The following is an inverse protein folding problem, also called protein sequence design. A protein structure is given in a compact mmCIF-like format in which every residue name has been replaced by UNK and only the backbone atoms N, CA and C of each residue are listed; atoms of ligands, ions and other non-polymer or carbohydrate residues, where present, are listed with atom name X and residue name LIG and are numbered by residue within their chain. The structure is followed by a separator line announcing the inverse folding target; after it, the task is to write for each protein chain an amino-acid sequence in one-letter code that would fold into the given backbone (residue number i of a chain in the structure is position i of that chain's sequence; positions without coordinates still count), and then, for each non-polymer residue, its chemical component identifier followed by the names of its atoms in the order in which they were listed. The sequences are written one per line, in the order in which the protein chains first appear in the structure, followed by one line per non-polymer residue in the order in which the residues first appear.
data_IF_004427976644
#
_entry.id   IF_004427976644
#
_cell.length_a   1.000
_cell.length_b   1.000
_cell.length_c   1.000
_cell.angle_alpha   90.00
_cell.angle_beta   90.00
_cell.angle_gamma   90.00
#
_symmetry.space_group_name_H-M   'P 1'
#
loop_
_entity.id
_entity.type
_entity.pdbx_description
1 polymer ?
#
# COMPACT_ATOMS: atom_id res chain seq x y z
N UNK A 1 -4.58 -4.96 6.10
CA UNK A 1 -5.74 -3.70 5.42
C UNK A 1 -6.90 -3.94 5.94
N UNK A 2 -7.11 -2.61 6.33
CA UNK A 2 -8.67 -2.29 7.46
C UNK A 2 -9.32 -1.48 6.34
N UNK A 3 -10.85 -1.93 6.23
CA UNK A 3 -12.09 -1.21 5.47
C UNK A 3 -12.70 -0.37 6.51
N UNK A 4 -13.24 0.79 6.04
CA UNK A 4 -14.34 1.47 6.72
C UNK A 4 -15.63 1.88 5.69
N UNK A 5 -16.71 2.67 6.57
CA UNK A 5 -17.97 3.10 5.55
C UNK A 5 -17.56 4.52 5.91
N UNK A 6 -16.55 5.14 6.45
CA UNK A 6 -16.43 6.75 7.28
C UNK A 6 -14.96 7.16 7.34
N UNK A 7 -14.43 8.35 7.22
CA UNK A 7 -13.32 8.91 7.28
C UNK A 7 -12.70 8.31 8.61
N UNK A 8 -13.60 8.96 9.95
CA UNK A 8 -13.50 9.17 11.02
C UNK A 8 -12.93 7.71 11.41
N UNK A 9 -12.95 6.31 11.13
CA UNK A 9 -12.60 5.12 11.48
C UNK A 9 -11.41 5.01 10.89
N UNK A 10 -10.54 5.83 10.24
CA UNK A 10 -8.94 5.18 9.70
C UNK A 10 -8.52 4.85 10.97
N UNK A 11 -7.65 3.97 11.06
CA UNK A 11 -6.99 3.92 12.39
C UNK A 11 -5.77 4.33 12.83
N UNK A 12 -5.61 4.86 13.56
CA UNK A 12 -4.52 5.82 14.11
C UNK A 12 -3.34 5.32 13.52
N UNK A 13 -3.09 3.78 13.64
CA UNK A 13 -1.35 3.54 13.68
C UNK A 13 -1.45 3.25 11.78
N UNK A 14 -2.18 3.56 11.23
CA UNK A 14 -2.35 3.55 9.51
C UNK A 14 -1.07 3.72 8.81
N UNK A 15 -0.71 3.46 7.72
CA UNK A 15 0.45 4.18 6.71
C UNK A 15 0.11 5.99 6.42
N UNK A 16 0.35 6.52 6.40
CA UNK A 16 0.63 7.98 5.67
C UNK A 16 0.91 8.40 4.75
N UNK A 17 0.17 9.18 3.76
CA UNK A 17 0.56 9.39 2.84
C UNK A 17 1.68 10.95 2.96
N UNK A 18 3.19 11.18 2.33
CA UNK A 18 4.09 11.94 2.47
C UNK A 18 3.62 13.14 2.27
N UNK A 19 2.90 13.38 1.22
CA UNK A 19 2.44 15.12 1.04
C UNK A 19 1.45 15.45 2.19
N UNK A 20 1.08 14.85 2.71
CA UNK A 20 -0.71 15.11 3.61
C UNK A 20 -1.85 15.17 2.66
N UNK A 21 -1.28 14.51 1.47
CA UNK A 21 -2.87 13.73 0.48
C UNK A 21 -3.79 13.04 1.47
N UNK A 22 -5.06 12.55 1.19
CA UNK A 22 -5.80 11.41 1.67
C UNK A 22 -4.67 9.90 1.45
N UNK A 23 -4.75 9.10 2.64
CA UNK A 23 -3.89 8.20 2.94
C UNK A 23 -5.45 7.07 2.50
N UNK A 24 -6.35 7.36 2.55
CA UNK A 24 -7.72 6.56 2.04
C UNK A 24 -6.90 5.86 0.45
N UNK A 25 -7.07 4.63 0.36
CA UNK A 25 -6.57 3.86 -1.03
C UNK A 25 -7.60 4.39 -1.95
N UNK A 26 -8.82 4.15 -1.60
CA UNK A 26 -10.23 4.55 -2.61
C UNK A 26 -10.63 5.95 -2.42
N UNK A 27 -9.44 7.07 -2.51
CA UNK A 27 -9.60 8.61 -2.26
C UNK A 27 -10.24 8.96 -3.30
N UNK A 28 -11.47 9.13 -4.03
CA UNK A 28 -12.20 9.77 -5.24
C UNK A 28 -12.67 8.55 -5.91
N UNK A 29 -12.73 7.29 -5.53
CA UNK A 29 -12.93 6.19 -6.52
C UNK A 29 -14.63 5.94 -6.14
N UNK A 30 -15.18 5.94 -4.61
CA UNK A 30 -16.04 5.82 -4.10
C UNK A 30 -16.01 4.14 -3.28
N UNK A 31 -17.06 3.59 -2.79
CA UNK A 31 -17.00 2.49 -2.14
C UNK A 31 -16.33 2.44 -0.38
N UNK A 32 -15.92 1.66 0.16
CA UNK A 32 -15.21 1.75 1.33
C UNK A 32 -14.27 2.08 1.32
N UNK A 33 -13.91 3.19 2.35
CA UNK A 33 -12.52 3.21 2.95
C UNK A 33 -11.53 2.64 3.17
N UNK A 34 -10.48 2.90 2.40
CA UNK A 34 -9.46 1.58 2.70
C UNK A 34 -8.46 2.05 3.14
N UNK A 35 -7.61 1.44 4.38
CA UNK A 35 -6.26 1.52 5.02
C UNK A 35 -5.23 0.72 5.16
N UNK A 36 -4.12 0.84 4.80
CA UNK A 36 -3.10 0.07 5.34
C UNK A 36 -2.93 0.49 6.76
N UNK A 37 -2.50 -0.97 7.56
CA UNK A 37 -2.04 -0.85 9.01
C UNK A 37 -0.74 -1.54 8.76
N UNK A 38 0.18 -1.28 9.01
CA UNK A 38 1.42 -2.52 9.16
C UNK A 38 1.33 -3.11 10.67
N UNK A 39 1.60 -4.42 10.39
CA UNK A 39 2.09 -5.45 11.52
C UNK A 39 3.20 -5.33 11.83
N UNK A 40 3.89 -4.63 13.10
CA UNK A 40 5.42 -4.42 13.38
C UNK A 40 6.20 -5.56 13.97
N UNK A 41 7.09 -6.12 13.81
CA UNK A 41 7.78 -6.95 14.70
C UNK A 41 9.47 -6.84 14.61
N UNK A 42 9.63 -7.43 16.04
CA UNK A 42 11.36 -7.04 15.98
C UNK A 42 12.05 -8.31 15.98
N UNK A 43 11.29 -9.51 15.62
CA UNK A 43 11.90 -10.66 14.88
C UNK A 43 12.60 -10.24 13.33
N UNK A 44 14.17 -10.70 13.11
CA UNK A 44 14.35 -10.02 12.03
C UNK A 44 13.98 -11.02 10.49
N UNK A 45 13.74 -11.93 11.46
CA UNK A 45 13.33 -13.48 10.30
C UNK A 45 11.72 -13.55 9.71
N UNK A 46 11.08 -12.67 10.48
CA UNK A 46 9.70 -12.13 9.97
C UNK A 46 9.70 -10.60 9.72
N UNK A 47 10.86 -10.06 9.31
CA UNK A 47 10.63 -8.72 8.99
C UNK A 47 10.32 -9.07 7.53
N UNK A 48 9.59 -8.07 6.62
CA UNK A 48 9.44 -8.10 5.16
C UNK A 48 10.60 -7.28 4.53
N UNK A 49 11.04 -7.72 3.35
CA UNK A 49 11.87 -7.15 2.74
C UNK A 49 11.63 -6.16 1.67
N UNK A 50 9.59 -6.50 0.99
CA UNK A 50 9.56 -5.91 -0.07
C UNK A 50 7.91 -6.16 -0.35
N UNK A 51 7.36 -5.83 -1.20
CA UNK A 51 5.70 -5.98 -1.22
C UNK A 51 5.33 -6.17 -3.09
N UNK A 52 4.70 -7.33 -3.12
CA UNK A 52 4.18 -7.25 -4.73
C UNK A 52 2.66 -6.69 -5.01
N UNK A 53 2.25 -6.09 -5.66
CA UNK A 53 1.16 -5.60 -6.39
C UNK A 53 0.34 -6.84 -7.50
N UNK A 54 -0.37 -7.57 -6.98
CA UNK A 54 -1.32 -8.15 -7.80
C UNK A 54 -2.78 -7.47 -8.07
N UNK A 55 -2.82 -7.50 -9.41
CA UNK A 55 -3.86 -6.99 -10.11
C UNK A 55 -4.76 -7.75 -10.73
N UNK A 56 -6.05 -8.34 -10.65
CA UNK A 56 -6.29 -9.10 -11.20
C UNK A 56 -7.63 -9.35 -11.37
N UNK A 57 -8.73 -9.69 -12.51
CA UNK A 57 -10.22 -9.83 -13.03
C UNK A 57 -10.63 -10.02 -11.81
N UNK A 58 -10.86 -11.50 -11.39
CA UNK A 58 -11.12 -12.30 -10.34
C UNK A 58 -10.81 -12.25 -8.52
N UNK A 59 -12.27 -11.77 -7.66
CA UNK A 59 -11.57 -12.09 -7.00
C UNK A 59 -10.99 -13.39 -6.33
N UNK A 60 -9.34 -13.40 -5.37
CA UNK A 60 -9.22 -13.98 -4.24
C UNK A 60 -9.45 -13.09 -2.87
N UNK A 61 -10.70 -14.45 -2.59
CA UNK A 61 -11.53 -14.26 -1.16
C UNK A 61 -10.20 -14.40 0.14
N UNK A 62 -9.47 -14.80 -0.11
CA UNK A 62 -8.52 -15.10 0.85
C UNK A 62 -7.40 -13.99 1.18
N UNK A 63 -7.53 -12.86 0.07
CA UNK A 63 -6.74 -11.63 0.65
C UNK A 63 -7.34 -10.02 0.89
N UNK A 64 -7.66 -9.12 0.94
CA UNK A 64 -7.79 -7.80 1.16
C UNK A 64 -7.65 -7.11 0.13
N UNK A 65 -9.01 -7.13 -1.05
CA UNK A 65 -8.83 -5.79 -1.89
C UNK A 65 -8.92 -4.83 -1.42
N UNK A 66 -7.90 -4.00 -2.27
CA UNK A 66 -7.34 -2.64 -1.65
C UNK A 66 -8.53 -2.06 -2.60
N UNK A 67 -9.44 -2.12 -3.43
CA UNK A 67 -10.50 -1.51 -4.13
C UNK A 67 -11.71 -1.58 -3.53
N UNK A 68 -11.78 -2.04 -2.31
CA UNK A 68 -13.47 -2.69 -1.43
C UNK A 68 -14.11 -1.86 -2.17
N UNK A 69 -15.30 -2.69 -2.90
CA UNK A 69 -16.61 -1.48 -3.22
C UNK A 69 -16.61 -0.29 -4.08
N UNK A 70 -15.04 -0.41 -4.86
CA UNK A 70 -14.69 1.13 -5.91
C UNK A 70 -15.30 0.34 -7.28
N UNK A 71 -15.27 -0.73 -7.19
CA UNK A 71 -14.99 -1.67 -8.78
C UNK A 71 -14.29 -1.87 -9.11
N UNK A 72 -14.08 -1.99 -10.69
CA UNK A 72 -13.06 -2.64 -11.45
C UNK A 72 -12.09 -4.06 -11.18
N UNK A 73 -10.99 -3.87 -11.58
CA UNK A 73 -9.93 -5.17 -11.20
C UNK A 73 -9.10 -5.75 -9.56
N UNK A 74 -10.02 -6.99 -9.29
CA UNK A 74 -9.37 -6.81 -7.82
C UNK A 74 -7.64 -6.46 -7.81
N UNK A 75 -7.21 -6.14 -6.13
CA UNK A 75 -5.62 -5.46 -5.80
C UNK A 75 -5.55 -6.16 -5.06
N UNK A 76 -4.28 -6.90 -4.47
CA UNK A 76 -3.79 -7.35 -3.21
C UNK A 76 -2.31 -6.68 -3.22
N UNK A 77 -1.97 -6.45 -2.20
CA UNK A 77 -0.40 -6.18 -1.72
C UNK A 77 -0.30 -7.45 -1.01
N UNK A 78 1.10 -8.33 -1.66
CA UNK A 78 1.53 -9.70 -1.19
C UNK A 78 3.16 -9.29 -0.49
N UNK A 79 3.46 -9.30 1.07
CA UNK A 79 4.23 -9.29 1.61
C UNK A 79 5.25 -10.53 1.13
N UNK A 80 6.38 -9.81 1.42
CA UNK A 80 8.03 -10.50 0.39
C UNK A 80 8.78 -10.57 2.01
N UNK A 81 9.01 -11.88 2.12
CA UNK A 81 9.53 -12.33 3.52
C UNK A 81 11.05 -12.91 2.90
N UNK A 82 12.07 -13.16 3.52
CA UNK A 82 13.36 -13.91 2.82
C UNK A 82 13.95 -13.49 4.83
N UNK A 83 14.26 -14.95 5.00
CA UNK A 83 15.54 -14.74 6.19
C UNK A 83 16.60 -14.65 5.86
N UNK A 84 17.42 -15.26 4.74
CA UNK A 84 18.63 -14.98 4.12
C UNK A 84 18.60 -13.07 3.86
N UNK A 85 17.90 -12.36 3.66
CA UNK A 85 17.88 -11.52 3.45
C UNK A 85 18.28 -10.28 4.32
N UNK A 86 19.36 -9.56 4.55
CA UNK A 86 19.90 -9.14 5.63
C UNK A 86 19.05 -7.63 5.84
N UNK A 87 18.48 -6.40 4.73
CA UNK A 87 18.01 -5.59 4.66
C UNK A 87 16.53 -5.78 5.29
N UNK A 88 15.67 -5.11 6.05
CA UNK A 88 14.65 -5.26 6.12
C UNK A 88 13.53 -3.97 6.40
N UNK A 89 12.27 -3.74 5.95
CA UNK A 89 11.54 -2.77 5.98
C UNK A 89 11.63 -2.19 7.33
N UNK A 90 11.92 -0.92 7.31
CA UNK A 90 12.18 0.28 8.67
C UNK A 90 10.87 1.10 8.37
N UNK A 91 10.55 1.76 7.33
CA UNK A 91 9.56 2.43 7.43
C UNK A 91 8.30 2.40 6.00
N UNK A 92 7.22 3.17 6.12
CA UNK A 92 6.64 2.72 4.85
C UNK A 92 5.29 3.89 4.87
N UNK A 93 5.16 4.34 4.07
CA UNK A 93 4.45 5.23 3.86
C UNK A 93 3.82 5.38 2.09
N UNK A 94 2.43 6.38 2.16
CA UNK A 94 1.93 6.52 0.53
C UNK A 94 2.27 7.30 -0.16
N UNK A 95 2.75 6.92 -1.07
CA UNK A 95 3.09 8.63 -2.16
C UNK A 95 1.97 8.77 -3.46
N UNK A 96 1.34 9.83 -2.95
CA UNK A 96 -0.09 10.27 -4.38
C UNK A 96 0.42 11.02 -5.63
N UNK A 97 0.52 11.27 -6.17
CA UNK A 97 1.08 11.66 -7.74
C UNK A 97 -0.19 11.83 -8.49
N UNK A 98 -0.07 13.52 -9.36
CA UNK A 98 -0.70 13.23 -10.61
C UNK A 98 -0.21 13.13 -11.82
N UNK A 99 1.27 12.88 -11.98
CA UNK A 99 1.96 12.06 -12.88
C UNK A 99 2.62 10.65 -12.41
N UNK A 100 2.84 9.42 -13.17
CA UNK A 100 3.48 8.27 -13.19
C UNK A 100 5.00 8.37 -12.38
N UNK A 101 5.31 8.07 -11.53
CA UNK A 101 6.59 8.16 -10.95
C UNK A 101 7.12 6.68 -11.25
N UNK A 102 8.34 6.32 -11.82
CA UNK A 102 9.01 5.46 -12.07
C UNK A 102 10.44 5.11 -11.00
N UNK A 103 10.58 5.96 -9.94
CA UNK A 103 11.59 6.04 -8.91
C UNK A 103 10.74 6.48 -8.02
N UNK A 104 11.26 5.42 -6.40
CA UNK A 104 10.89 6.30 -5.11
C UNK A 104 11.48 7.67 -4.74
N UNK A 105 10.32 8.44 -4.51
CA UNK A 105 11.21 9.95 -3.65
C UNK A 105 12.40 9.78 -2.97
N UNK A 106 13.31 11.25 -3.11
CA UNK A 106 14.65 11.26 -2.44
C UNK A 106 14.46 10.72 -0.87
N UNK A 107 15.44 9.36 -0.42
CA UNK A 107 15.27 8.86 1.19
C UNK A 107 14.50 7.77 1.23
N UNK A 108 13.83 7.24 0.06
CA UNK A 108 12.75 5.75 -0.40
C UNK A 108 13.70 4.68 -0.93
N UNK A 109 13.72 4.04 -0.61
CA UNK A 109 14.56 2.93 -1.17
C UNK A 109 13.88 1.95 -2.31
N UNK A 110 12.48 2.00 -2.48
CA UNK A 110 11.88 1.17 -3.60
C UNK A 110 10.45 1.26 -3.31
N UNK A 111 9.51 0.86 -4.18
CA UNK A 111 7.90 1.25 -4.01
C UNK A 111 7.08 -0.01 -4.92
N UNK A 112 6.11 -0.12 -4.82
CA UNK A 112 5.41 -0.73 -5.65
C UNK A 112 5.11 -0.10 -6.97
N UNK A 113 4.68 -1.20 -8.06
CA UNK A 113 4.00 -0.45 -9.29
C UNK A 113 2.32 0.91 -8.33
N UNK A 114 2.18 1.61 -9.61
CA UNK A 114 0.99 1.93 -9.30
C UNK A 114 -0.26 1.34 -8.87
N UNK A 115 -0.69 1.57 -7.72
CA UNK A 115 -2.22 0.85 -6.95
C UNK A 115 -3.48 1.07 -7.67
N UNK A 116 -3.25 2.09 -7.94
CA UNK A 116 -3.95 3.03 -8.94
C UNK A 116 -4.51 2.36 -10.36
N UNK A 117 -3.46 1.63 -11.20
CA UNK A 117 -3.48 1.65 -12.28
C UNK A 117 -4.81 0.73 -13.01
N UNK A 118 -5.17 1.39 -13.84
CA UNK A 118 -6.69 0.99 -14.66
C UNK A 118 -7.37 2.09 -13.95
N UNK A 119 -7.74 2.57 -13.05
CA UNK A 119 -8.48 3.21 -12.47
C UNK A 119 -9.37 4.98 -12.90
N UNK A 120 -8.10 5.15 -13.36
CA UNK A 120 -7.93 6.49 -13.97
C UNK A 120 -8.37 7.96 -13.10
N UNK A 121 -7.46 7.89 -11.57
CA UNK A 121 -7.17 9.11 -10.81
C UNK A 121 -5.95 9.34 -10.54
N UNK A 122 -5.86 9.60 -9.72
CA UNK A 122 -4.13 10.19 -9.27
C UNK A 122 -3.16 8.65 -8.91
N UNK A 123 -2.54 8.52 -9.12
CA UNK A 123 -1.65 7.53 -9.07
C UNK A 123 -1.29 7.25 -7.36
N UNK A 124 -1.36 6.11 -7.20
CA UNK A 124 -0.53 5.70 -6.14
C UNK A 124 0.02 4.95 -5.77
N UNK A 125 1.09 4.93 -4.83
CA UNK A 125 2.50 4.13 -4.42
C UNK A 125 2.83 3.83 -2.87
N UNK A 126 2.49 2.25 -2.62
CA UNK A 126 3.36 2.30 -1.31
C UNK A 126 4.79 2.06 -1.46
N UNK A 127 5.58 3.40 -0.79
CA UNK A 127 6.95 3.21 -0.30
C UNK A 127 7.90 2.65 0.90
N UNK A 128 8.42 1.94 0.45
CA UNK A 128 9.50 1.57 1.70
C UNK A 128 10.88 1.71 1.94
N UNK A 129 11.64 2.26 3.23
CA UNK A 129 12.62 2.14 3.68
C UNK A 129 13.08 1.14 4.34
N UNK A 130 14.91 0.39 3.63
CA UNK A 130 15.14 -1.11 4.00
C UNK A 130 16.21 -0.53 5.37
N UNK A 131 16.35 -1.34 5.82
CA UNK A 131 17.67 -0.95 7.35
C UNK A 131 19.03 -0.58 6.44
N UNK A 132 19.79 -0.06 7.14
CA UNK A 132 20.98 0.34 7.02
C UNK A 132 22.18 -1.22 7.37
#
# INVERSE_FOLDING_TARGET
VVYGDEPSQAPSNRIHELGGQSDDINYQFGGSYVWLVPDYTNERENGAIGFDLVIQGSEDPSLKDLAKGAGGDYRYLIVNTDISQERKITALALLRSESSVDMPPLGWDEATIDINKGRGKMYLYLVWKLST
#
